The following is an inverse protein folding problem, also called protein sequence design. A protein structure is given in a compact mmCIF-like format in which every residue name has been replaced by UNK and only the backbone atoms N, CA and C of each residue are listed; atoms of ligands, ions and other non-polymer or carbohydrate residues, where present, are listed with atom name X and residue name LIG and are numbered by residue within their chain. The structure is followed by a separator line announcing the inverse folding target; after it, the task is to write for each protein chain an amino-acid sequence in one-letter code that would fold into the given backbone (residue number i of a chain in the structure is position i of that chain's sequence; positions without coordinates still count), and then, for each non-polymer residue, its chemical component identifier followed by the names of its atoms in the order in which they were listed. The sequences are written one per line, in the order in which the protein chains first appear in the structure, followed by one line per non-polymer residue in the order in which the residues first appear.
data_IF_159823867539
#
_entry.id   IF_159823867539
#
_cell.length_a   1.000
_cell.length_b   1.000
_cell.length_c   1.000
_cell.angle_alpha   90.00
_cell.angle_beta   90.00
_cell.angle_gamma   90.00
#
_symmetry.space_group_name_H-M   'P 1'
#
loop_
_entity.id
_entity.type
_entity.pdbx_description
1 polymer ?
#
# COMPACT_ATOMS: atom_id res chain seq x y z
N UNK A 1 5.75 6.35 -14.63
CA UNK A 1 5.59 4.58 -14.61
C UNK A 1 5.56 4.41 -16.00
N UNK A 2 6.68 3.50 -16.04
CA UNK A 2 7.28 3.22 -17.92
C UNK A 2 7.13 2.12 -18.51
N UNK A 3 5.98 1.21 -17.60
CA UNK A 3 5.89 0.04 -18.05
C UNK A 3 6.63 -1.36 -17.55
N UNK A 4 7.44 -1.05 -17.35
CA UNK A 4 8.82 -1.94 -16.96
C UNK A 4 8.69 -3.13 -15.78
N UNK A 5 7.56 -3.01 -15.11
CA UNK A 5 7.21 -3.83 -14.17
C UNK A 5 6.97 -5.32 -14.57
N UNK A 6 6.99 -6.53 -13.71
CA UNK A 6 7.29 -7.45 -14.21
C UNK A 6 5.92 -8.43 -14.21
N UNK A 7 4.90 -8.29 -13.19
CA UNK A 7 3.85 -8.55 -13.09
C UNK A 7 3.06 -8.82 -14.29
N UNK A 8 2.43 -7.96 -14.98
CA UNK A 8 1.65 -7.88 -15.51
C UNK A 8 2.57 -8.62 -16.72
N UNK A 9 3.58 -8.56 -16.79
CA UNK A 9 3.74 -9.68 -18.13
C UNK A 9 4.32 -11.11 -17.87
N UNK A 10 4.49 -11.52 -16.27
CA UNK A 10 4.52 -12.46 -15.86
C UNK A 10 2.58 -13.42 -15.99
N UNK A 11 1.90 -12.46 -15.71
CA UNK A 11 0.12 -12.77 -15.89
C UNK A 11 -0.02 -12.77 -16.95
N UNK A 12 0.48 -12.33 -18.46
CA UNK A 12 0.49 -12.53 -19.76
C UNK A 12 0.60 -13.85 -20.17
N UNK A 13 2.09 -14.00 -19.54
CA UNK A 13 2.70 -15.65 -19.85
C UNK A 13 1.98 -16.69 -19.25
N UNK A 14 1.29 -16.87 -18.11
CA UNK A 14 0.17 -17.80 -17.72
C UNK A 14 -1.21 -17.60 -18.33
N UNK A 15 -1.68 -16.93 -18.73
CA UNK A 15 -2.57 -16.54 -19.67
C UNK A 15 -2.38 -17.47 -21.06
N UNK A 16 -1.21 -16.83 -21.66
CA UNK A 16 -0.68 -17.38 -22.46
C UNK A 16 -0.66 -19.52 -22.43
N UNK A 17 0.40 -19.26 -21.17
CA UNK A 17 0.51 -21.06 -21.01
C UNK A 17 -1.23 -21.85 -20.84
N UNK A 18 -2.03 -21.11 -20.40
CA UNK A 18 -2.82 -21.28 -20.01
C UNK A 18 -4.10 -22.04 -21.43
N UNK A 19 -4.06 -20.74 -22.47
CA UNK A 19 -4.09 -21.08 -23.63
C UNK A 19 -3.68 -22.39 -24.90
N UNK A 20 -2.12 -22.61 -24.43
CA UNK A 20 -1.39 -23.27 -25.28
C UNK A 20 -1.62 -24.93 -24.65
N UNK A 21 -2.02 -24.88 -23.29
CA UNK A 21 -1.91 -26.33 -22.31
C UNK A 21 -0.26 -26.51 -22.24
N UNK A 22 0.30 -25.57 -21.76
CA UNK A 22 1.55 -25.76 -21.43
C UNK A 22 1.37 -25.35 -20.12
N UNK A 23 1.94 -26.68 -19.30
CA UNK A 23 2.34 -26.22 -18.08
C UNK A 23 3.66 -25.61 -17.69
N UNK A 24 4.55 -24.87 -17.07
CA UNK A 24 5.03 -24.05 -16.63
C UNK A 24 5.95 -24.41 -15.32
N UNK A 25 6.42 -25.15 -14.64
CA UNK A 25 7.56 -25.11 -13.13
C UNK A 25 7.19 -23.74 -12.77
N UNK A 26 8.04 -22.92 -13.61
CA UNK A 26 8.64 -21.30 -13.29
C UNK A 26 7.06 -20.75 -12.92
N UNK A 27 6.31 -20.79 -13.53
CA UNK A 27 5.00 -19.63 -13.71
C UNK A 27 4.54 -20.41 -12.43
N UNK A 28 4.14 -21.97 -12.05
CA UNK A 28 4.10 -22.10 -10.91
C UNK A 28 4.10 -21.82 -9.76
N UNK A 29 5.58 -22.00 -9.80
CA UNK A 29 6.45 -20.87 -8.33
C UNK A 29 6.50 -19.51 -8.03
N UNK A 30 6.53 -18.57 -9.36
CA UNK A 30 6.23 -17.76 -9.13
C UNK A 30 4.82 -16.70 -8.94
N UNK A 31 4.12 -17.80 -9.09
CA UNK A 31 2.31 -17.26 -8.68
C UNK A 31 2.22 -17.46 -7.92
N UNK A 32 2.60 -18.66 -7.06
CA UNK A 32 2.59 -19.10 -5.49
C UNK A 32 2.75 -17.50 -4.74
N UNK A 33 3.59 -17.52 -4.24
CA UNK A 33 3.94 -16.37 -3.77
C UNK A 33 2.75 -15.07 -3.06
N UNK A 34 2.57 -15.43 -1.35
CA UNK A 34 1.09 -14.59 -1.79
C UNK A 34 1.66 -13.08 -1.14
N UNK A 35 0.61 -12.73 -1.59
CA UNK A 35 0.89 -10.88 -1.46
C UNK A 35 1.02 -10.25 -0.10
N UNK A 36 1.12 -10.48 1.08
CA UNK A 36 1.07 -10.62 2.38
C UNK A 36 0.85 -8.90 2.48
N UNK A 37 1.20 -7.82 2.17
CA UNK A 37 1.27 -6.90 1.67
C UNK A 37 0.82 -6.06 0.50
N UNK A 38 -0.27 -5.44 0.30
CA UNK A 38 -1.10 -5.02 -0.82
C UNK A 38 -1.15 -3.16 -0.01
N UNK A 39 -0.39 -2.81 -1.33
CA UNK A 39 -0.41 -0.51 -0.74
C UNK A 39 -0.85 0.04 -1.91
N UNK A 40 -1.64 0.80 -2.02
CA UNK A 40 -1.75 2.12 -2.69
C UNK A 40 -1.93 3.44 -2.03
N UNK A 41 -1.34 4.54 -2.91
CA UNK A 41 -1.28 5.70 -2.31
C UNK A 41 -2.75 5.97 -3.61
N UNK A 42 -3.48 6.72 -2.57
CA UNK A 42 -4.73 7.78 -3.31
C UNK A 42 -4.21 9.07 -3.65
N UNK A 43 -3.64 9.95 -4.27
CA UNK A 43 -3.49 10.96 -4.56
C UNK A 43 -4.62 11.95 -4.21
N UNK A 44 -4.40 13.36 -3.36
CA UNK A 44 -5.75 14.19 -3.56
C UNK A 44 -5.15 15.27 -4.73
N UNK A 45 -5.93 15.05 -5.94
CA UNK A 45 -5.51 16.17 -7.02
C UNK A 45 -5.75 17.53 -7.26
N UNK A 46 -6.67 17.59 -5.84
CA UNK A 46 -7.30 19.38 -6.13
C UNK A 46 -6.85 20.05 -4.57
N UNK A 47 -6.09 19.74 -4.08
CA UNK A 47 -5.77 20.25 -2.69
C UNK A 47 -5.69 21.83 -2.36
N UNK A 48 -4.92 22.55 -4.10
CA UNK A 48 -5.40 23.76 -4.09
C UNK A 48 -6.52 24.41 -4.32
N UNK A 49 -7.88 23.62 -3.85
CA UNK A 49 -9.07 24.50 -4.68
C UNK A 49 -9.59 24.18 -3.05
N UNK A 50 -9.10 23.63 -2.13
CA UNK A 50 -9.36 24.12 -0.54
C UNK A 50 -8.20 24.51 0.15
N UNK A 51 -8.90 25.35 1.17
CA UNK A 51 -7.66 26.07 2.60
C UNK A 51 -8.24 25.28 3.34
N UNK A 52 -7.11 24.19 3.57
CA UNK A 52 -6.58 23.40 4.83
C UNK A 52 -6.41 24.27 5.90
N UNK A 53 -5.36 24.95 5.25
CA UNK A 53 -5.18 26.03 6.87
C UNK A 53 -6.42 26.41 8.19
N UNK A 54 -7.21 27.02 7.26
CA UNK A 54 -8.10 27.98 7.63
C UNK A 54 -9.89 26.70 7.92
N UNK A 55 -9.84 26.03 6.87
CA UNK A 55 -11.01 25.30 7.09
C UNK A 55 -10.05 23.11 6.69
N UNK A 56 -9.70 22.72 8.19
CA UNK A 56 -9.10 21.96 8.47
C UNK A 56 -10.01 20.52 7.92
N UNK A 57 -11.64 20.89 8.74
CA UNK A 57 -12.44 20.13 8.05
C UNK A 57 -12.30 19.65 6.13
N UNK A 58 -12.35 20.04 5.66
CA UNK A 58 -12.24 19.67 3.99
C UNK A 58 -11.47 18.66 4.15
N UNK A 59 -10.65 18.25 4.86
CA UNK A 59 -9.87 17.28 4.89
C UNK A 59 -10.74 15.96 5.14
N UNK A 60 -10.09 14.83 3.89
CA UNK A 60 -11.02 13.93 3.72
C UNK A 60 -9.03 12.65 3.88
N UNK A 61 -9.62 11.70 4.87
CA UNK A 61 -9.34 10.13 4.79
C UNK A 61 -8.68 9.27 3.37
N UNK A 62 -9.93 9.71 3.21
CA UNK A 62 -10.12 8.77 1.89
C UNK A 62 -10.60 7.64 2.25
N UNK A 63 -10.50 6.42 1.28
CA UNK A 63 -10.80 5.15 1.57
C UNK A 63 -9.42 4.24 1.68
N UNK A 64 -10.25 2.86 1.90
CA UNK A 64 -9.35 1.79 2.49
C UNK A 64 -9.53 0.20 1.57
N UNK A 65 -9.03 -0.74 1.53
CA UNK A 65 -9.54 -1.98 0.74
C UNK A 65 -9.22 -2.88 2.39
N UNK A 66 -9.89 -4.20 2.00
CA UNK A 66 -9.02 -5.41 2.69
C UNK A 66 -7.78 -5.76 2.22
N UNK A 67 -7.71 -7.01 3.23
CA UNK A 67 -5.90 -7.31 2.76
C UNK A 67 -6.41 -8.22 1.85
N UNK A 68 -5.51 -8.66 0.85
CA UNK A 68 -5.59 -10.06 -0.21
C UNK A 68 -4.94 -11.26 0.06
N UNK A 69 -4.52 -11.47 0.94
CA UNK A 69 -3.45 -12.74 1.87
C UNK A 69 -4.62 -12.85 3.07
N UNK A 70 -4.91 -13.90 3.75
CA UNK A 70 -5.58 -14.33 4.69
C UNK A 70 -4.81 -13.71 6.37
N UNK A 71 -3.52 -14.14 5.81
CA UNK A 71 -2.41 -13.41 6.86
C UNK A 71 -1.92 -12.37 6.44
N UNK A 72 -2.28 -10.95 5.31
CA UNK A 72 -2.08 -10.02 4.99
C UNK A 72 -2.41 -8.70 5.60
N UNK A 73 -2.10 -7.59 5.17
CA UNK A 73 -2.27 -6.76 5.41
C UNK A 73 -2.92 -5.81 3.77
N UNK A 74 -3.57 -5.04 4.26
CA UNK A 74 -4.18 -4.07 2.90
C UNK A 74 -3.87 -2.35 3.96
N UNK A 75 -3.06 -1.65 2.79
CA UNK A 75 -3.20 -0.56 3.23
C UNK A 75 -3.42 0.98 2.45
N UNK A 76 -3.86 1.49 2.64
CA UNK A 76 -4.54 2.44 1.70
C UNK A 76 -3.13 3.62 2.44
N UNK A 77 -2.98 4.90 1.42
CA UNK A 77 -2.60 5.93 2.46
C UNK A 77 -2.73 7.48 1.43
N UNK A 78 -3.15 8.52 1.97
CA UNK A 78 -3.11 9.64 1.27
C UNK A 78 -1.84 10.78 2.13
N UNK A 79 -1.44 11.41 1.46
CA UNK A 79 -0.13 12.15 1.55
C UNK A 79 -1.23 14.01 0.96
N UNK A 80 -1.72 14.67 1.96
CA UNK A 80 -2.38 15.98 2.03
C UNK A 80 -1.49 17.07 2.51
N UNK A 81 -1.06 17.94 1.38
CA UNK A 81 -0.96 19.01 1.52
C UNK A 81 0.88 18.86 1.79
N UNK A 82 1.65 19.23 2.72
CA UNK A 82 2.78 19.36 3.66
C UNK A 82 2.81 18.50 4.67
N UNK A 83 2.04 18.79 5.79
CA UNK A 83 2.04 18.20 7.05
C UNK A 83 1.07 16.99 7.35
N UNK A 84 0.36 16.27 6.30
CA UNK A 84 -0.19 15.66 7.04
C UNK A 84 0.00 13.74 5.92
N UNK A 85 0.01 12.76 6.44
CA UNK A 85 -0.45 11.64 6.01
C UNK A 85 -1.13 10.99 6.85
N UNK A 86 -2.62 10.73 5.86
CA UNK A 86 -3.26 9.59 6.51
C UNK A 86 -3.38 8.30 6.04
N UNK A 87 -3.39 7.23 7.02
CA UNK A 87 -3.30 5.71 6.74
C UNK A 87 -4.02 4.86 6.93
N UNK A 88 -4.84 4.00 5.88
CA UNK A 88 -6.00 3.33 6.82
C UNK A 88 -5.39 1.46 6.60
N UNK A 89 -5.10 1.01 7.45
CA UNK A 89 -4.65 0.07 7.85
C UNK A 89 -5.90 -1.69 8.30
N UNK A 90 -5.95 -2.50 7.43
CA UNK A 90 -6.87 -3.52 7.38
C UNK A 90 -6.38 -4.76 7.75
N UNK A 91 -6.86 -5.72 8.65
CA UNK A 91 -6.11 -7.12 8.60
C UNK A 91 -7.71 -7.70 8.71
N UNK A 92 -6.87 -9.14 8.45
CA UNK A 92 -8.56 -10.05 8.69
C UNK A 92 -8.70 -10.83 10.15
N UNK A 93 -9.73 -10.54 11.07
CA UNK A 93 -9.48 -10.60 12.59
C UNK A 93 -9.19 -12.06 12.76
N UNK A 94 -9.41 -13.33 11.95
CA UNK A 94 -9.33 -14.78 11.53
C UNK A 94 -7.78 -15.43 11.33
N UNK A 95 -6.61 -14.27 11.22
CA UNK A 95 -5.51 -14.44 11.41
C UNK A 95 -4.99 -13.96 12.41
N UNK A 96 -4.45 -14.67 13.31
CA UNK A 96 -3.78 -14.48 14.81
C UNK A 96 -2.03 -13.74 14.13
N UNK A 97 -1.83 -13.90 13.32
CA UNK A 97 -0.09 -13.22 13.20
C UNK A 97 -0.28 -11.64 12.91
N UNK A 98 -1.90 -11.22 12.59
CA UNK A 98 -2.23 -9.91 11.88
C UNK A 98 -3.19 -8.89 12.65
N UNK A 99 -2.54 -7.94 13.24
CA UNK A 99 -3.09 -6.77 13.84
C UNK A 99 -2.73 -5.13 13.11
N UNK A 100 -3.90 -4.89 12.91
CA UNK A 100 -3.78 -3.40 12.12
C UNK A 100 -3.59 -2.28 13.14
N UNK A 101 -3.62 -2.54 14.47
CA UNK A 101 -3.68 -1.60 15.56
C UNK A 101 -1.92 -1.18 15.77
N UNK A 102 -1.16 -2.54 15.82
CA UNK A 102 0.01 -2.70 15.77
C UNK A 102 0.54 -2.50 14.72
N UNK A 103 0.49 -2.85 13.19
CA UNK A 103 1.06 -2.56 12.10
C UNK A 103 0.88 -1.07 11.98
N UNK A 104 0.06 -0.02 11.93
CA UNK A 104 0.04 1.06 12.22
C UNK A 104 0.64 1.89 13.11
N UNK A 105 1.11 1.32 14.27
CA UNK A 105 1.97 1.94 15.63
C UNK A 105 3.44 1.87 14.64
N UNK A 106 3.66 0.77 13.84
CA UNK A 106 4.68 0.39 13.67
C UNK A 106 5.03 1.25 12.27
N UNK A 107 4.40 1.36 11.62
CA UNK A 107 4.42 2.31 10.43
C UNK A 107 4.89 3.71 10.91
N UNK A 108 3.92 4.35 11.78
CA UNK A 108 4.51 5.57 12.86
C UNK A 108 5.92 5.47 13.17
N UNK A 109 6.38 4.78 14.18
CA UNK A 109 7.84 4.31 14.45
C UNK A 109 8.56 4.23 13.30
N UNK A 110 8.15 3.50 12.92
CA UNK A 110 9.18 3.73 11.17
C UNK A 110 9.94 4.99 10.89
N UNK A 111 8.19 6.06 10.44
CA UNK A 111 8.59 7.11 9.96
C UNK A 111 9.06 8.05 10.77
N UNK A 112 9.09 8.12 12.17
CA UNK A 112 9.83 8.74 13.08
C UNK A 112 11.36 8.23 12.69
N UNK A 113 11.70 7.14 12.89
CA UNK A 113 12.94 6.87 12.92
C UNK A 113 14.10 7.14 11.77
N UNK A 114 12.79 7.16 10.25
CA UNK A 114 13.83 7.59 9.46
C UNK A 114 14.04 9.13 9.58
N UNK A 115 13.09 9.63 9.76
CA UNK A 115 12.96 11.29 10.39
C UNK A 115 14.39 11.55 11.32
N UNK A 116 14.66 10.89 12.60
CA UNK A 116 15.60 11.40 12.99
C UNK A 116 17.22 10.64 12.05
N UNK A 117 16.95 9.91 11.25
CA UNK A 117 18.16 9.22 10.51
C UNK A 117 19.05 10.58 10.17
N UNK A 118 17.72 11.35 9.18
CA UNK A 118 18.01 12.38 8.57
C UNK A 118 18.66 13.56 9.41
N UNK A 119 18.65 13.80 10.89
CA UNK A 119 19.33 14.72 11.41
C UNK A 119 19.10 16.00 11.55
N UNK A 120 17.54 15.87 10.67
CA UNK A 120 17.05 17.55 10.18
C UNK A 120 17.14 18.24 11.24
N UNK A 121 18.29 19.34 11.21
CA UNK A 121 18.18 20.70 12.14
C UNK A 121 16.95 21.22 12.07
N UNK A 122 16.44 21.32 13.09
CA UNK A 122 15.12 22.44 13.12
C UNK A 122 15.16 23.92 12.75
N UNK A 123 15.40 24.07 11.21
CA UNK A 123 16.07 25.59 11.13
C UNK A 123 14.62 26.28 11.00
#
# INVERSE_FOLDING_TARGET
MTGAGIDRHLFCMYVVSKYLGVDSPFLKEVLSEPWRLSTSQTPIQQVELFDLVNHPEYVSCGGGFGPVADDGYGVSYIIVGENLINFHVSCKFSSHETDSHRFGKHIRESLLDILSLFKLENK
#
